data_IF_752413898130
#
_entry.id   IF_752413898130
#
_cell.length_a   1.000
_cell.length_b   1.000
_cell.length_c   1.000
_cell.angle_alpha   90.00
_cell.angle_beta   90.00
_cell.angle_gamma   90.00
#
_symmetry.space_group_name_H-M   'P 1'
#
loop_
_entity.id
_entity.type
_entity.pdbx_description
1 polymer ?
#
# COMPACT_ATOMS: atom_id res chain seq x y z
N UNK A 1 -4.07 -67.61 16.86
CA UNK A 1 -5.36 -67.03 17.72
C UNK A 1 -5.77 -65.50 16.81
N UNK A 2 -7.05 -66.08 15.88
CA UNK A 2 -8.09 -65.94 16.17
C UNK A 2 -8.78 -64.20 15.68
N UNK A 3 -9.19 -64.13 14.95
CA UNK A 3 -9.94 -63.25 13.99
C UNK A 3 -10.84 -62.23 14.73
N UNK A 4 -10.61 -61.19 14.49
CA UNK A 4 -11.71 -60.24 14.24
C UNK A 4 -12.09 -59.26 12.90
N UNK A 5 -12.78 -59.54 11.92
CA UNK A 5 -12.93 -58.75 10.85
C UNK A 5 -13.57 -57.70 10.50
N UNK A 6 -13.65 -56.47 9.73
CA UNK A 6 -14.10 -55.38 9.94
C UNK A 6 -14.16 -55.58 8.10
N UNK A 7 -15.46 -55.32 7.74
CA UNK A 7 -15.95 -55.54 6.36
C UNK A 7 -15.57 -54.32 5.50
N UNK A 8 -14.61 -54.82 4.34
CA UNK A 8 -15.02 -54.14 3.65
C UNK A 8 -15.99 -54.26 1.74
N UNK A 9 -17.20 -52.82 2.01
CA UNK A 9 -17.94 -53.47 0.43
C UNK A 9 -17.04 -52.76 -0.34
N UNK A 10 -16.65 -54.23 -1.34
CA UNK A 10 -15.88 -54.05 -3.10
C UNK A 10 -17.23 -52.91 -3.25
N UNK A 11 -17.23 -52.24 -4.30
CA UNK A 11 -17.80 -51.45 -4.97
C UNK A 11 -17.41 -52.40 -6.46
N UNK A 12 -19.04 -52.48 -7.11
CA UNK A 12 -19.01 -53.47 -8.23
C UNK A 12 -18.58 -52.72 -9.20
N UNK A 13 -17.82 -53.54 -10.43
CA UNK A 13 -17.92 -53.11 -11.73
C UNK A 13 -18.98 -53.08 -12.78
N UNK A 14 -20.14 -52.05 -12.41
CA UNK A 14 -20.76 -51.77 -12.96
C UNK A 14 -21.14 -51.49 -14.67
N UNK A 15 -21.26 -52.54 -15.61
CA UNK A 15 -21.26 -51.99 -16.95
C UNK A 15 -21.55 -50.46 -17.20
N UNK A 16 -20.96 -49.45 -18.55
CA UNK A 16 -21.36 -48.70 -18.73
C UNK A 16 -22.49 -48.88 -19.83
N UNK A 17 -23.91 -48.34 -20.00
CA UNK A 17 -25.00 -48.46 -20.44
C UNK A 17 -25.25 -47.58 -21.22
N UNK A 18 -25.16 -47.08 -22.22
CA UNK A 18 -25.63 -45.77 -23.03
C UNK A 18 -26.84 -45.49 -22.79
N UNK A 19 -27.18 -44.51 -22.16
CA UNK A 19 -28.71 -43.84 -22.03
C UNK A 19 -28.53 -42.30 -22.02
N UNK A 20 -28.61 -41.57 -22.71
CA UNK A 20 -28.71 -39.82 -22.67
C UNK A 20 -29.14 -39.77 -21.83
N UNK A 21 -28.71 -39.03 -20.85
CA UNK A 21 -28.93 -38.14 -19.69
C UNK A 21 -29.31 -36.72 -20.26
N UNK A 22 -30.12 -36.49 -20.83
CA UNK A 22 -30.72 -34.72 -20.91
C UNK A 22 -30.54 -34.62 -19.79
N UNK A 23 -29.01 -33.33 -19.66
CA UNK A 23 -28.82 -32.39 -18.79
C UNK A 23 -29.80 -30.95 -18.80
N UNK A 24 -30.51 -31.20 -17.22
CA UNK A 24 -31.52 -30.09 -17.66
C UNK A 24 -30.43 -28.78 -18.05
N UNK A 25 -30.52 -28.07 -19.39
CA UNK A 25 -30.10 -26.96 -19.54
C UNK A 25 -30.73 -25.54 -18.65
N UNK A 26 -29.68 -25.42 -17.73
CA UNK A 26 -30.31 -24.32 -16.57
C UNK A 26 -29.46 -23.03 -17.56
N UNK A 27 -30.88 -22.40 -17.82
CA UNK A 27 -30.75 -21.10 -18.59
C UNK A 27 -30.37 -19.87 -17.97
N UNK A 28 -28.47 -19.88 -17.73
CA UNK A 28 -28.59 -18.51 -17.06
C UNK A 28 -28.46 -17.23 -18.08
N UNK A 29 -29.50 -16.58 -17.40
CA UNK A 29 -29.50 -15.60 -18.41
C UNK A 29 -31.72 -15.47 -17.70
N UNK A 30 -31.75 -14.65 -16.86
CA UNK A 30 -32.67 -13.83 -16.69
C UNK A 30 -33.16 -12.58 -17.35
N UNK A 31 -34.25 -12.31 -18.42
CA UNK A 31 -34.24 -11.03 -18.87
C UNK A 31 -33.62 -10.22 -18.69
N UNK A 32 -32.60 -9.11 -19.61
CA UNK A 32 -31.76 -8.25 -19.27
C UNK A 32 -32.35 -7.46 -18.61
N UNK A 33 -32.46 -6.97 -17.28
CA UNK A 33 -33.06 -6.06 -16.95
C UNK A 33 -33.44 -4.90 -17.58
N UNK A 34 -34.26 -4.29 -18.85
CA UNK A 34 -34.77 -2.87 -18.78
C UNK A 34 -34.27 -1.83 -18.08
N UNK A 35 -33.30 -1.44 -17.88
CA UNK A 35 -32.73 -0.05 -16.79
C UNK A 35 -33.32 1.20 -18.09
N UNK A 36 -34.15 0.77 -18.68
CA UNK A 36 -34.50 2.56 -19.58
C UNK A 36 -33.40 2.62 -20.84
N UNK A 37 -34.01 2.70 -21.82
CA UNK A 37 -33.20 3.52 -22.88
C UNK A 37 -33.60 4.68 -22.84
N UNK A 38 -32.12 5.50 -22.47
CA UNK A 38 -31.92 7.27 -22.65
C UNK A 38 -32.38 7.59 -21.91
N UNK A 39 -31.32 8.59 -20.86
CA UNK A 39 -31.55 9.46 -19.56
C UNK A 39 -31.67 9.25 -18.32
N UNK A 40 -31.63 7.89 -17.79
CA UNK A 40 -31.71 8.17 -16.22
C UNK A 40 -29.57 8.77 -15.70
N UNK A 41 -30.09 10.54 -15.63
CA UNK A 41 -28.63 11.08 -15.97
C UNK A 41 -28.00 10.81 -14.63
N UNK A 42 -27.49 9.72 -14.35
CA UNK A 42 -26.11 10.30 -13.43
C UNK A 42 -25.11 11.61 -14.49
N UNK A 43 -25.75 12.70 -13.68
CA UNK A 43 -24.70 14.01 -14.12
C UNK A 43 -23.45 13.94 -13.06
N UNK A 44 -22.53 13.57 -13.97
CA UNK A 44 -20.99 13.61 -13.96
C UNK A 44 -20.64 14.32 -14.79
N UNK A 45 -19.59 15.24 -15.05
CA UNK A 45 -18.80 15.64 -16.40
C UNK A 45 -17.14 15.94 -15.44
N UNK A 46 -16.36 15.85 -16.41
CA UNK A 46 -14.90 16.30 -16.11
C UNK A 46 -14.78 17.61 -15.59
N UNK A 47 -14.31 18.04 -14.37
CA UNK A 47 -14.21 18.65 -13.00
C UNK A 47 -15.78 18.65 -12.57
N UNK A 48 -16.20 17.87 -11.91
CA UNK A 48 -17.12 17.04 -11.07
C UNK A 48 -16.38 17.26 -9.73
N UNK A 49 -17.24 17.66 -9.06
CA UNK A 49 -16.70 16.98 -7.41
C UNK A 49 -16.62 15.72 -7.28
N UNK A 50 -15.74 15.15 -6.69
CA UNK A 50 -15.47 13.37 -6.47
C UNK A 50 -14.83 13.36 -5.06
N UNK A 51 -15.28 12.18 -4.28
CA UNK A 51 -14.27 12.04 -2.91
C UNK A 51 -12.73 12.79 -3.13
N UNK A 52 -12.09 12.05 -4.42
CA UNK A 52 -11.12 12.35 -4.88
C UNK A 52 -10.25 13.57 -5.62
N UNK A 53 -11.34 14.60 -5.28
CA UNK A 53 -10.98 16.05 -6.31
C UNK A 53 -11.95 15.83 -7.20
N UNK A 54 -11.31 16.82 -8.18
CA UNK A 54 -12.05 17.53 -9.50
C UNK A 54 -12.23 15.94 -10.31
N UNK A 55 -13.33 15.50 -11.44
CA UNK A 55 -12.79 14.50 -12.21
C UNK A 55 -12.05 14.76 -13.30
N UNK A 56 -10.74 14.04 -13.60
CA UNK A 56 -9.97 14.36 -14.79
C UNK A 56 -10.91 13.54 -16.13
N UNK A 57 -11.34 12.41 -15.53
CA UNK A 57 -11.85 11.43 -16.49
C UNK A 57 -13.47 11.15 -16.09
N UNK A 58 -14.17 10.91 -17.13
CA UNK A 58 -15.54 10.49 -17.06
C UNK A 58 -16.08 9.81 -18.29
N UNK A 59 -16.31 8.42 -17.78
CA UNK A 59 -16.46 7.32 -18.83
C UNK A 59 -18.17 6.60 -18.31
N UNK A 60 -18.77 6.55 -19.09
CA UNK A 60 -20.34 5.80 -19.25
C UNK A 60 -19.84 4.44 -19.53
N UNK A 61 -20.24 3.53 -18.27
CA UNK A 61 -19.99 2.35 -18.29
C UNK A 61 -21.27 1.13 -18.96
N UNK A 62 -22.75 1.77 -18.29
CA UNK A 62 -23.62 1.40 -18.45
C UNK A 62 -24.70 2.55 -18.57
N UNK A 63 -25.99 2.29 -19.01
CA UNK A 63 -26.81 3.20 -18.68
C UNK A 63 -27.41 3.44 -17.17
N UNK A 64 -26.69 4.50 -16.61
CA UNK A 64 -26.65 4.73 -15.05
C UNK A 64 -25.73 4.38 -14.21
N UNK A 65 -25.04 4.44 -14.83
CA UNK A 65 -23.67 3.48 -14.27
C UNK A 65 -22.33 4.58 -14.97
N UNK A 66 -21.79 5.05 -14.32
CA UNK A 66 -20.57 6.18 -14.37
C UNK A 66 -19.35 5.80 -13.76
N UNK A 67 -18.22 5.78 -14.43
CA UNK A 67 -16.61 5.57 -14.08
C UNK A 67 -16.33 7.29 -13.75
N UNK A 68 -15.32 7.66 -12.76
CA UNK A 68 -14.66 8.42 -12.74
C UNK A 68 -13.23 8.18 -12.09
N UNK A 69 -12.30 9.26 -12.99
CA UNK A 69 -11.07 9.24 -12.32
C UNK A 69 -10.46 10.28 -12.07
N UNK A 70 -9.83 10.24 -11.11
CA UNK A 70 -8.79 11.61 -10.98
C UNK A 70 -7.40 11.31 -10.62
N UNK A 71 -5.93 12.07 -10.36
CA UNK A 71 -4.78 11.71 -10.60
C UNK A 71 -4.41 10.57 -9.58
N UNK A 72 -5.32 10.43 -8.68
CA UNK A 72 -4.56 9.64 -7.37
C UNK A 72 -5.48 8.54 -7.10
N UNK A 73 -7.19 8.19 -7.73
CA UNK A 73 -8.21 7.50 -7.23
C UNK A 73 -9.02 7.32 -8.58
N UNK A 74 -10.21 6.72 -8.39
CA UNK A 74 -11.31 7.07 -9.08
C UNK A 74 -12.86 6.06 -8.43
N UNK A 75 -13.57 5.76 -9.08
CA UNK A 75 -15.11 4.89 -8.55
C UNK A 75 -16.33 4.95 -9.61
N UNK A 76 -17.57 4.41 -8.84
CA UNK A 76 -18.30 4.35 -9.69
C UNK A 76 -19.59 5.69 -9.44
N UNK A 77 -20.60 6.15 -10.12
CA UNK A 77 -21.92 6.54 -9.32
C UNK A 77 -22.89 5.90 -10.04
N UNK A 78 -23.82 5.62 -9.03
CA UNK A 78 -25.03 4.61 -9.67
C UNK A 78 -26.24 5.84 -10.15
N UNK A 79 -27.02 5.83 -11.18
CA UNK A 79 -28.32 5.87 -10.91
C UNK A 79 -29.23 5.30 -9.47
N UNK A 80 -30.17 6.29 -9.31
CA UNK A 80 -31.13 5.93 -8.19
C UNK A 80 -31.67 4.82 -8.24
N UNK A 81 -32.17 4.25 -9.19
CA UNK A 81 -32.54 3.21 -9.72
C UNK A 81 -32.07 1.94 -9.53
N UNK A 82 -30.23 2.00 -10.25
CA UNK A 82 -29.37 1.11 -9.94
C UNK A 82 -29.12 1.05 -8.55
N UNK A 83 -28.73 1.71 -7.97
CA UNK A 83 -28.33 2.06 -6.21
C UNK A 83 -29.27 1.29 -5.80
N UNK A 84 -30.32 1.95 -5.74
CA UNK A 84 -31.35 1.18 -5.25
C UNK A 84 -32.19 -0.61 -5.19
N UNK A 85 -31.45 -1.33 -5.81
CA UNK A 85 -31.49 -2.81 -6.44
C UNK A 85 -29.72 -3.20 -5.42
N UNK A 86 -28.85 -2.37 -5.08
CA UNK A 86 -28.12 -2.93 -3.90
C UNK A 86 -28.87 -3.39 -2.96
N UNK A 87 -28.85 -4.37 -1.84
CA UNK A 87 -29.18 -4.72 -0.72
C UNK A 87 -28.47 -3.19 0.14
N UNK A 88 -29.57 -2.84 1.24
CA UNK A 88 -29.13 -1.81 2.12
C UNK A 88 -28.07 -1.99 2.64
N UNK A 89 -27.39 -3.09 3.46
CA UNK A 89 -25.93 -3.35 3.50
C UNK A 89 -25.17 -3.23 3.27
N UNK A 90 -24.96 -3.57 1.76
CA UNK A 90 -23.94 -3.06 0.94
C UNK A 90 -24.12 -2.33 -0.01
N UNK A 91 -25.23 -1.40 0.54
CA UNK A 91 -24.56 0.59 -0.13
C UNK A 91 -24.18 1.15 1.29
N UNK A 92 -24.57 0.80 2.04
CA UNK A 92 -24.24 1.58 3.36
C UNK A 92 -22.68 1.76 3.68
N UNK A 93 -21.95 0.81 3.50
CA UNK A 93 -20.57 0.44 3.06
C UNK A 93 -20.36 1.41 1.97
N UNK A 94 -20.53 1.33 1.02
CA UNK A 94 -20.27 2.75 -0.33
C UNK A 94 -21.41 4.30 0.03
N UNK A 95 -20.51 5.14 0.06
CA UNK A 95 -21.34 6.26 -0.17
C UNK A 95 -22.42 6.55 -0.60
N UNK A 96 -22.54 7.57 -1.50
CA UNK A 96 -22.60 8.12 -3.00
C UNK A 96 -21.72 7.51 -4.13
N UNK A 97 -20.54 7.42 -3.44
CA UNK A 97 -19.55 6.58 -4.76
C UNK A 97 -19.27 5.64 -4.11
N UNK A 98 -18.58 5.00 -5.17
CA UNK A 98 -18.23 2.95 -4.89
C UNK A 98 -16.75 3.20 -5.37
N UNK A 99 -15.76 3.30 -4.95
CA UNK A 99 -14.29 3.36 -4.47
C UNK A 99 -13.92 2.30 -5.86
N UNK A 100 -12.81 2.66 -6.38
CA UNK A 100 -12.46 1.11 -7.60
C UNK A 100 -11.72 0.16 -7.03
N UNK A 101 -10.93 0.34 -5.77
CA UNK A 101 -10.20 -0.71 -5.24
C UNK A 101 -11.21 -1.72 -4.60
N UNK A 102 -11.93 -1.03 -4.08
CA UNK A 102 -12.74 -2.07 -3.65
C UNK A 102 -13.88 -1.71 -3.45
N UNK A 103 -15.18 -0.93 -3.29
CA UNK A 103 -16.46 -0.68 -3.64
C UNK A 103 -17.19 -1.09 -4.65
N UNK A 104 -16.82 -0.70 -5.57
CA UNK A 104 -16.99 -1.25 -7.17
C UNK A 104 -17.39 -2.81 -7.55
N UNK A 105 -16.80 -3.60 -6.67
CA UNK A 105 -17.42 -5.17 -6.81
C UNK A 105 -18.20 -5.25 -6.47
N UNK A 106 -19.35 -4.84 -5.59
CA UNK A 106 -20.73 -4.50 -5.26
C UNK A 106 -21.84 -4.26 -6.23
N UNK A 107 -21.04 -3.14 -7.38
CA UNK A 107 -21.70 -2.99 -8.35
C UNK A 107 -21.49 -4.37 -9.41
N UNK A 108 -20.60 -4.32 -10.02
CA UNK A 108 -20.57 -5.47 -10.86
C UNK A 108 -21.06 -6.85 -9.69
N UNK A 109 -21.29 -7.19 -8.69
CA UNK A 109 -21.98 -8.34 -8.51
C UNK A 109 -23.35 -8.50 -8.75
N UNK A 110 -23.88 -6.80 -8.27
CA UNK A 110 -25.41 -6.65 -8.38
C UNK A 110 -26.00 -6.42 -10.10
N UNK A 111 -24.78 -5.72 -10.71
CA UNK A 111 -24.94 -5.39 -12.53
C UNK A 111 -24.20 -5.87 -13.40
N UNK A 112 -24.25 -7.49 -13.17
CA UNK A 112 -23.43 -8.32 -14.05
C UNK A 112 -23.05 -8.16 -15.42
N UNK A 113 -24.39 -7.49 -15.83
CA UNK A 113 -24.43 -7.18 -17.22
C UNK A 113 -23.67 -5.97 -17.97
N UNK A 114 -23.45 -5.02 -17.10
CA UNK A 114 -22.18 -4.21 -17.22
C UNK A 114 -21.22 -4.38 -17.25
N UNK A 115 -20.98 -5.26 -16.55
CA UNK A 115 -19.19 -5.82 -16.78
C UNK A 115 -19.15 -7.28 -17.06
N UNK A 116 -19.65 -7.18 -18.79
CA UNK A 116 -19.23 -8.81 -18.88
C UNK A 116 -17.88 -9.43 -19.16
N UNK A 117 -16.73 -8.59 -19.06
CA UNK A 117 -15.04 -9.42 -18.85
C UNK A 117 -15.40 -9.43 -17.76
N UNK A 118 -15.60 -9.76 -16.61
CA UNK A 118 -15.47 -9.89 -15.51
C UNK A 118 -16.66 -11.27 -14.90
N UNK A 119 -15.72 -12.44 -15.05
CA UNK A 119 -15.65 -14.43 -14.63
C UNK A 119 -17.18 -14.03 -13.56
N UNK A 120 -17.92 -15.36 -13.99
CA UNK A 120 -18.97 -15.03 -12.73
C UNK A 120 -18.26 -16.05 -11.55
N UNK A 121 -18.94 -15.07 -10.65
CA UNK A 121 -18.22 -15.74 -9.11
C UNK A 121 -17.38 -14.36 -8.44
N UNK A 122 -16.32 -14.01 -9.84
CA UNK A 122 -15.58 -13.30 -9.41
C UNK A 122 -15.83 -11.94 -8.34
N UNK A 123 -16.75 -10.96 -8.66
CA UNK A 123 -17.15 -10.26 -8.25
C UNK A 123 -17.87 -10.41 -6.27
N UNK A 124 -18.30 -11.28 -6.40
CA UNK A 124 -19.41 -12.13 -5.25
C UNK A 124 -18.08 -12.22 -4.45
N UNK A 125 -16.86 -13.29 -4.77
CA UNK A 125 -15.79 -13.63 -3.79
C UNK A 125 -15.63 -12.23 -3.53
N UNK A 126 -15.08 -11.22 -4.18
CA UNK A 126 -14.33 -9.75 -3.94
C UNK A 126 -15.48 -9.32 -2.74
N UNK A 127 -16.40 -9.31 -2.88
CA UNK A 127 -17.30 -8.59 -1.72
C UNK A 127 -17.45 -9.36 -0.53
N UNK A 128 -17.19 -10.82 -1.10
CA UNK A 128 -17.23 -11.34 0.34
C UNK A 128 -15.74 -11.08 1.43
N UNK A 129 -14.46 -11.11 0.62
CA UNK A 129 -13.29 -10.43 0.71
C UNK A 129 -13.01 -9.17 1.93
N UNK A 130 -13.89 -8.46 0.93
CA UNK A 130 -13.95 -6.44 1.10
C UNK A 130 -14.75 -6.28 2.30
N UNK A 131 -16.16 -6.99 2.31
CA UNK A 131 -16.78 -6.40 2.71
C UNK A 131 -18.08 -7.56 3.69
N UNK A 132 -17.34 -8.69 4.15
CA UNK A 132 -17.50 -10.19 4.85
C UNK A 132 -19.16 -10.00 5.48
N UNK A 133 -18.85 -8.76 6.44
CA UNK A 133 -20.55 -8.23 7.44
C UNK A 133 -21.37 -8.47 6.85
N UNK A 134 -21.34 -7.01 5.52
CA UNK A 134 -22.16 -6.54 4.67
C UNK A 134 -22.84 -7.40 3.79
N UNK A 135 -21.81 -8.58 3.61
CA UNK A 135 -22.54 -9.44 2.39
C UNK A 135 -23.32 -10.66 3.04
N UNK A 136 -22.86 -11.05 4.47
CA UNK A 136 -23.95 -11.84 5.36
C UNK A 136 -25.14 -11.25 5.67
N UNK A 137 -25.10 -9.59 5.90
CA UNK A 137 -26.33 -9.36 6.40
C UNK A 137 -27.17 -8.74 4.55
N UNK A 138 -26.68 -9.19 3.90
CA UNK A 138 -26.92 -8.72 2.52
C UNK A 138 -28.06 -9.83 2.29
N UNK A 139 -26.87 -11.25 1.95
CA UNK A 139 -27.20 -11.84 1.52
C UNK A 139 -28.14 -12.87 2.54
N UNK A 140 -27.82 -12.90 3.82
CA UNK A 140 -28.32 -14.05 4.72
C UNK A 140 -27.63 -15.27 5.15
N UNK A 141 -26.64 -15.16 3.97
CA UNK A 141 -25.64 -16.88 3.91
C UNK A 141 -24.47 -15.92 4.41
N UNK A 142 -24.14 -17.18 5.67
CA UNK A 142 -22.62 -17.47 6.23
C UNK A 142 -21.97 -17.39 5.54
N UNK A 143 -20.30 -17.41 5.59
CA UNK A 143 -19.22 -17.16 4.97
C UNK A 143 -18.34 -18.25 5.43
N UNK A 144 -18.20 -19.41 5.03
CA UNK A 144 -17.72 -20.45 5.08
C UNK A 144 -16.17 -20.37 5.74
N UNK A 145 -15.25 -21.42 6.03
CA UNK A 145 -14.03 -21.21 6.20
C UNK A 145 -13.48 -21.15 4.99
N UNK A 146 -12.60 -20.73 3.93
CA UNK A 146 -11.50 -20.09 2.99
C UNK A 146 -12.72 -19.99 1.94
N UNK A 147 -13.49 -19.01 2.13
CA UNK A 147 -14.69 -17.79 1.24
C UNK A 147 -14.47 -16.60 1.41
N UNK A 148 -13.48 -16.04 2.47
CA UNK A 148 -13.38 -15.01 2.18
C UNK A 148 -11.92 -14.45 3.58
N UNK A 149 -11.01 -13.83 2.93
CA UNK A 149 -9.44 -14.24 3.47
C UNK A 149 -9.70 -13.22 4.87
N UNK A 150 -10.17 -12.19 4.82
CA UNK A 150 -10.43 -11.63 6.28
C UNK A 150 -11.33 -12.45 7.24
N UNK A 151 -11.90 -12.91 6.64
CA UNK A 151 -12.53 -13.99 8.03
C UNK A 151 -11.53 -15.31 8.38
N UNK A 152 -10.72 -16.01 7.32
CA UNK A 152 -10.13 -16.57 7.84
C UNK A 152 -8.73 -16.23 8.31
N UNK A 153 -7.97 -15.13 7.92
CA UNK A 153 -7.20 -14.53 9.16
C UNK A 153 -7.41 -13.96 10.29
N UNK A 154 -8.90 -13.28 10.66
CA UNK A 154 -9.46 -13.14 11.61
C UNK A 154 -9.77 -13.99 12.83
N UNK A 155 -10.04 -15.41 12.05
CA UNK A 155 -10.23 -16.99 12.86
C UNK A 155 -8.48 -17.16 13.49
N UNK A 156 -7.20 -17.22 12.21
CA UNK A 156 -6.28 -17.38 12.39
C UNK A 156 -5.78 -16.59 13.76
N UNK A 157 -5.55 -15.74 13.66
CA UNK A 157 -5.30 -14.08 14.31
C UNK A 157 -5.43 -14.32 15.94
N UNK A 158 -7.12 -14.55 16.10
CA UNK A 158 -7.37 -15.50 17.03
C UNK A 158 -6.95 -16.39 18.05
N UNK A 159 -6.94 -17.36 16.89
CA UNK A 159 -6.04 -18.82 17.51
C UNK A 159 -4.43 -18.52 17.79
N UNK A 160 -4.01 -17.61 17.39
CA UNK A 160 -2.52 -17.50 17.51
C UNK A 160 -2.31 -16.23 18.21
N UNK A 161 -3.26 -15.81 19.39
CA UNK A 161 -3.36 -14.54 19.70
C UNK A 161 -2.27 -14.37 20.92
N UNK A 162 -1.81 -15.71 21.33
CA UNK A 162 -0.57 -15.96 22.77
C UNK A 162 1.15 -16.53 22.07
N UNK A 163 0.84 -16.77 20.33
CA UNK A 163 1.84 -16.76 20.04
C UNK A 163 2.54 -15.46 19.25
N UNK A 164 3.91 -15.91 19.47
CA UNK A 164 4.75 -14.93 18.48
C UNK A 164 5.16 -15.36 17.07
N UNK A 165 4.14 -13.82 16.71
CA UNK A 165 4.53 -14.10 14.84
C UNK A 165 4.87 -12.49 14.64
N UNK A 166 5.81 -13.40 13.63
CA UNK A 166 6.87 -12.72 12.88
C UNK A 166 6.31 -11.21 12.05
N UNK A 167 7.00 -10.12 12.61
CA UNK A 167 6.96 -8.58 12.05
C UNK A 167 7.34 -8.25 11.09
N UNK A 168 8.72 -8.00 11.35
CA UNK A 168 9.83 -7.56 11.19
C UNK A 168 11.05 -8.36 10.90
N UNK A 169 11.72 -8.37 9.77
CA UNK A 169 12.54 -9.81 9.11
C UNK A 169 13.77 -8.33 8.04
N UNK A 170 15.99 -9.30 9.21
CA UNK A 170 16.75 -8.57 8.44
C UNK A 170 17.51 -9.40 8.88
N UNK A 171 18.50 -9.82 6.80
CA UNK A 171 19.27 -10.59 7.61
C UNK A 171 20.50 -10.27 9.34
N UNK A 172 20.90 -10.93 9.54
CA UNK A 172 21.91 -11.37 10.69
C UNK A 172 23.30 -10.22 10.20
N UNK A 173 23.66 -9.27 10.48
CA UNK A 173 24.75 -8.93 9.77
C UNK A 173 26.28 -9.64 10.23
N UNK A 174 26.12 -10.39 11.10
CA UNK A 174 26.92 -11.20 12.23
C UNK A 174 27.18 -12.48 11.55
N UNK A 175 26.02 -13.18 11.22
CA UNK A 175 26.05 -14.43 10.93
C UNK A 175 25.17 -14.70 9.50
N UNK A 176 26.07 -15.26 8.17
CA UNK A 176 25.42 -15.37 6.96
C UNK A 176 24.66 -16.53 7.21
N UNK A 177 23.65 -16.15 6.72
CA UNK A 177 22.54 -17.37 6.09
C UNK A 177 21.60 -17.10 7.34
N UNK A 178 21.17 -16.51 8.40
CA UNK A 178 20.52 -16.14 9.75
C UNK A 178 19.93 -15.03 9.21
N UNK A 179 18.66 -14.91 9.80
CA UNK A 179 18.07 -13.99 9.54
C UNK A 179 17.46 -13.46 11.51
N UNK A 180 17.53 -12.35 11.66
CA UNK A 180 17.50 -11.70 13.14
C UNK A 180 15.95 -11.66 12.54
N UNK A 181 14.89 -11.95 13.28
CA UNK A 181 13.22 -11.95 13.42
C UNK A 181 12.70 -11.22 14.47
N UNK A 182 11.89 -10.44 14.40
CA UNK A 182 10.81 -9.72 15.90
C UNK A 182 9.96 -10.19 15.41
N UNK A 183 9.47 -11.17 16.59
CA UNK A 183 8.44 -11.90 16.94
C UNK A 183 7.17 -10.61 17.88
N UNK A 184 6.31 -9.99 17.13
CA UNK A 184 4.81 -10.16 18.56
C UNK A 184 4.17 -11.10 18.99
N UNK A 185 3.86 -10.81 20.14
CA UNK A 185 2.21 -11.61 20.50
C UNK A 185 1.43 -10.39 20.90
N UNK A 186 0.09 -11.09 20.43
CA UNK A 186 -0.81 -9.91 20.10
C UNK A 186 -1.53 -9.74 21.89
N UNK A 187 -1.84 -11.23 22.13
CA UNK A 187 -2.00 -10.86 23.69
C UNK A 187 -1.47 -9.69 24.66
N UNK A 188 -0.62 -9.46 24.79
CA UNK A 188 -0.11 -8.80 25.55
C UNK A 188 1.18 -7.74 24.77
N UNK A 189 1.30 -7.55 23.64
CA UNK A 189 1.71 -6.68 22.46
C UNK A 189 3.67 -6.99 22.93
N UNK A 190 4.08 -7.72 23.38
CA UNK A 190 5.69 -8.11 24.02
C UNK A 190 6.11 -9.02 22.37
N UNK A 191 7.36 -7.85 22.15
CA UNK A 191 8.12 -8.32 21.31
C UNK A 191 9.49 -8.88 21.63
N UNK A 192 9.60 -9.91 21.23
CA UNK A 192 11.19 -10.68 20.94
C UNK A 192 11.77 -10.76 19.94
N UNK A 193 12.95 -10.67 19.97
CA UNK A 193 14.10 -10.89 19.06
C UNK A 193 14.34 -12.61 18.67
N UNK A 194 14.48 -13.11 17.72
CA UNK A 194 14.64 -14.60 17.11
C UNK A 194 15.82 -14.77 16.05
N UNK A 195 15.81 -15.66 16.03
CA UNK A 195 17.07 -15.56 14.39
C UNK A 195 16.98 -16.82 14.39
N UNK A 196 15.99 -17.37 12.86
CA UNK A 196 16.10 -18.00 12.15
C UNK A 196 16.87 -18.20 10.92
N UNK A 197 17.79 -20.27 10.67
CA UNK A 197 18.15 -19.98 9.67
C UNK A 197 16.88 -19.29 8.19
N UNK A 198 17.25 -18.92 7.40
CA UNK A 198 16.85 -18.26 5.83
C UNK A 198 15.90 -19.18 4.95
N UNK A 199 16.44 -20.31 5.17
CA UNK A 199 16.04 -21.28 3.81
C UNK A 199 14.88 -21.69 5.06
N UNK A 200 15.13 -22.01 6.32
CA UNK A 200 13.89 -22.52 7.51
C UNK A 200 12.89 -21.64 7.84
N UNK A 201 13.00 -20.39 7.38
CA UNK A 201 12.03 -19.18 7.42
C UNK A 201 11.41 -18.76 6.37
N UNK A 202 12.16 -19.09 5.18
CA UNK A 202 11.16 -19.25 3.53
C UNK A 202 10.22 -20.50 3.21
N UNK A 203 10.76 -21.46 4.27
CA UNK A 203 9.82 -22.93 4.40
C UNK A 203 8.47 -22.70 4.92
N UNK A 204 8.60 -21.17 6.27
CA UNK A 204 7.68 -21.45 7.17
C UNK A 204 6.93 -20.54 6.48
N UNK A 205 6.92 -19.72 5.88
CA UNK A 205 6.27 -18.77 5.17
C UNK A 205 5.53 -19.28 4.14
N UNK A 206 6.27 -20.85 3.31
CA UNK A 206 5.02 -21.64 2.35
C UNK A 206 4.35 -22.47 2.95
N UNK A 207 4.49 -22.52 4.15
CA UNK A 207 3.03 -23.61 4.77
C UNK A 207 2.03 -22.55 5.07
N UNK A 208 1.26 -23.04 4.23
CA UNK A 208 -0.10 -22.15 4.34
C UNK A 208 -0.90 -23.06 4.91
N UNK A 209 -1.37 -22.64 6.46
CA UNK A 209 -3.11 -22.75 7.01
C UNK A 209 -3.89 -21.77 6.14
N UNK A 210 -5.48 -22.03 6.07
CA UNK A 210 -6.22 -20.85 5.49
C UNK A 210 -6.12 -19.82 6.78
N UNK A 211 -6.12 -18.48 6.51
CA UNK A 211 -5.86 -16.85 6.92
C UNK A 211 -4.38 -16.69 7.60
N UNK A 212 -3.43 -17.93 7.37
CA UNK A 212 -2.39 -17.64 7.63
C UNK A 212 -1.31 -16.80 6.67
N UNK A 213 -1.66 -17.10 5.14
CA UNK A 213 -1.01 -16.00 4.73
C UNK A 213 0.50 -16.31 4.57
N UNK A 214 1.71 -15.19 4.80
CA UNK A 214 3.01 -15.16 4.40
C UNK A 214 3.17 -15.11 6.38
N UNK A 215 2.48 -15.16 7.40
CA UNK A 215 2.87 -14.64 8.35
C UNK A 215 3.52 -16.59 8.95
N UNK A 216 4.39 -15.88 9.89
CA UNK A 216 5.60 -17.28 10.39
C UNK A 216 5.01 -17.17 12.03
N UNK A 217 4.95 -18.06 12.58
CA UNK A 217 5.02 -18.56 13.84
C UNK A 217 6.17 -18.80 14.28
N UNK A 218 6.99 -18.00 15.62
CA UNK A 218 8.04 -17.99 16.36
C UNK A 218 7.62 -19.00 17.55
N UNK A 219 8.74 -19.94 18.15
CA UNK A 219 8.59 -20.52 19.13
C UNK A 219 9.42 -20.08 20.05
N UNK A 220 9.36 -19.18 21.45
CA UNK A 220 11.01 -19.30 21.92
C UNK A 220 11.05 -20.48 22.87
N UNK A 221 10.50 -21.55 22.62
CA UNK A 221 11.09 -23.11 22.76
C UNK A 221 12.33 -23.60 21.92
N UNK A 222 11.90 -23.40 20.88
CA UNK A 222 12.42 -24.28 19.76
C UNK A 222 13.21 -23.17 18.50
N UNK A 223 12.71 -21.94 18.52
CA UNK A 223 13.77 -20.83 18.17
C UNK A 223 14.62 -19.75 18.78
N UNK A 224 16.25 -19.72 18.31
CA UNK A 224 16.98 -18.94 19.11
C UNK A 224 16.75 -17.98 19.25
N UNK A 225 16.75 -17.56 20.69
CA UNK A 225 16.72 -15.82 21.00
C UNK A 225 17.28 -15.13 21.75
N UNK A 226 17.51 -14.11 21.78
CA UNK A 226 18.19 -12.80 22.44
C UNK A 226 17.62 -12.21 23.38
N UNK A 227 16.17 -12.75 23.58
CA UNK A 227 14.96 -12.25 24.40
C UNK A 227 14.37 -11.20 24.16
N UNK A 228 13.70 -10.05 24.92
CA UNK A 228 12.78 -9.08 24.42
C UNK A 228 13.43 -7.92 23.36
N UNK A 229 12.69 -7.91 22.66
CA UNK A 229 13.07 -7.01 21.63
C UNK A 229 12.74 -5.48 22.60
N UNK A 230 13.75 -5.19 22.91
CA UNK A 230 13.67 -3.77 23.32
C UNK A 230 14.65 -2.50 22.32
N UNK A 231 12.96 -1.81 22.09
CA UNK A 231 13.29 -1.15 20.82
C UNK A 231 14.12 0.00 21.31
N UNK A 232 15.08 0.65 20.90
CA UNK A 232 16.36 1.25 21.45
C UNK A 232 15.56 2.83 21.98
N UNK A 233 15.87 3.20 22.93
CA UNK A 233 14.73 4.57 23.74
C UNK A 233 15.44 5.53 22.07
N UNK A 234 14.81 6.01 21.53
CA UNK A 234 14.44 7.21 20.82
C UNK A 234 15.63 8.35 21.62
N UNK A 235 16.45 8.62 20.58
CA UNK A 235 17.73 9.65 21.30
C UNK A 235 16.55 10.89 20.82
N UNK A 236 16.48 11.55 21.65
CA UNK A 236 15.54 12.76 21.61
C UNK A 236 16.18 13.59 20.51
N UNK A 237 15.37 13.88 19.32
CA UNK A 237 15.50 14.70 17.95
C UNK A 237 16.39 16.24 18.86
N UNK A 238 17.76 16.40 18.63
CA UNK A 238 18.19 17.46 18.51
C UNK A 238 17.55 18.24 17.75
N UNK A 239 16.46 19.70 18.43
CA UNK A 239 15.99 20.77 17.46
C UNK A 239 16.61 21.83 17.39
N UNK A 240 16.91 21.82 16.34
CA UNK A 240 17.70 23.36 15.74
C UNK A 240 16.55 24.58 15.03
N UNK A 241 16.49 25.48 15.80
CA UNK A 241 15.80 26.74 15.43
C UNK A 241 16.45 27.66 14.56
N UNK A 242 15.80 28.22 14.08
CA UNK A 242 15.95 29.64 13.08
C UNK A 242 16.66 29.56 11.85
N UNK A 243 16.28 30.46 10.74
CA UNK A 243 16.84 30.54 10.05
C UNK A 243 18.11 32.22 9.60
N UNK A 244 19.17 32.27 8.62
CA UNK A 244 19.81 33.49 8.06
C UNK A 244 18.83 33.69 7.13
N UNK A 245 19.52 34.81 6.99
CA UNK A 245 18.92 35.97 5.61
C UNK A 245 19.52 35.47 4.57
N UNK A 246 18.93 35.25 3.60
CA UNK A 246 19.97 34.85 2.13
C UNK A 246 20.52 36.61 1.48
N UNK A 247 21.59 35.81 0.98
CA UNK A 247 22.08 37.25 0.49
C UNK A 247 21.57 37.88 -0.67
N UNK A 248 20.92 37.59 -1.18
CA UNK A 248 20.19 37.89 -2.54
C UNK A 248 18.49 38.16 -2.24
N UNK A 249 18.04 39.65 -2.66
CA UNK A 249 17.02 39.60 -2.77
C UNK A 249 16.18 38.49 -3.37
N UNK A 250 16.25 37.98 -4.51
CA UNK A 250 15.50 36.68 -5.34
C UNK A 250 15.41 35.63 -3.85
N UNK A 251 16.37 35.32 -3.25
CA UNK A 251 15.77 34.43 -2.00
C UNK A 251 15.64 34.78 -1.05
N UNK A 252 15.69 35.92 -0.62
CA UNK A 252 14.60 36.44 0.44
C UNK A 252 13.35 36.60 0.27
N UNK A 253 13.19 37.21 -1.27
CA UNK A 253 11.27 36.60 -1.48
C UNK A 253 11.01 35.53 -1.19
N UNK A 254 11.49 34.61 -1.81
CA UNK A 254 11.61 32.98 -1.49
C UNK A 254 11.42 32.75 -0.49
N UNK A 255 12.14 32.82 0.52
CA UNK A 255 12.46 32.50 1.90
C UNK A 255 11.05 33.15 2.73
N UNK A 256 10.45 34.44 2.31
CA UNK A 256 9.29 35.00 2.96
C UNK A 256 8.17 34.07 2.61
N UNK A 257 8.06 33.56 1.02
CA UNK A 257 6.92 33.13 0.61
C UNK A 257 7.06 31.82 1.19
N UNK A 258 7.82 30.69 1.36
CA UNK A 258 8.17 29.88 2.27
C UNK A 258 7.37 29.73 3.59
N UNK A 259 8.53 30.71 4.54
CA UNK A 259 8.24 30.83 5.83
C UNK A 259 6.19 31.51 5.92
N UNK A 260 5.81 32.05 4.97
CA UNK A 260 4.49 32.12 5.39
C UNK A 260 3.40 31.18 5.22
N UNK A 261 3.83 29.69 4.64
CA UNK A 261 3.43 28.39 3.91
C UNK A 261 2.63 28.09 5.24
N UNK A 262 1.75 27.20 5.36
CA UNK A 262 0.56 27.04 6.52
C UNK A 262 0.51 25.40 6.14
N UNK A 263 0.39 24.70 7.28
CA UNK A 263 0.47 23.39 7.37
C UNK A 263 -0.41 23.05 8.80
N UNK A 264 -1.64 21.83 8.43
CA UNK A 264 -2.54 21.75 9.03
C UNK A 264 -2.06 20.47 9.88
N UNK A 265 -1.92 20.20 11.22
CA UNK A 265 -1.50 19.69 12.29
C UNK A 265 -2.95 18.69 12.16
N UNK A 266 -2.36 17.32 12.93
CA UNK A 266 -3.65 16.20 13.47
C UNK A 266 -4.84 16.43 14.10
N UNK A 267 -3.91 17.77 15.58
CA UNK A 267 -5.14 18.00 16.52
C UNK A 267 -6.02 19.05 15.69
N UNK A 268 -5.84 19.62 14.30
CA UNK A 268 -6.91 20.46 13.56
C UNK A 268 -5.72 21.72 13.66
N UNK A 269 -4.79 22.14 14.59
CA UNK A 269 -4.06 23.30 14.75
C UNK A 269 -3.58 23.68 13.48
N UNK A 270 -3.03 25.19 13.06
CA UNK A 270 -2.94 25.49 11.75
C UNK A 270 -1.29 26.48 12.21
N UNK A 271 -0.23 25.71 11.49
CA UNK A 271 0.82 26.53 11.67
C UNK A 271 1.58 26.96 10.36
N UNK A 272 2.56 28.13 10.46
CA UNK A 272 3.13 28.33 9.55
C UNK A 272 4.83 27.93 9.23
N UNK A 273 5.57 27.76 8.48
CA UNK A 273 6.82 27.44 8.21
C UNK A 273 7.49 28.43 9.30
N UNK A 274 7.33 29.60 9.79
CA UNK A 274 8.01 30.52 11.12
C UNK A 274 7.91 30.08 12.01
N UNK A 275 6.44 29.64 12.84
CA UNK A 275 6.35 28.63 13.42
C UNK A 275 7.03 27.72 14.02
N UNK A 276 7.25 26.99 12.83
CA UNK A 276 7.61 25.79 12.97
C UNK A 276 9.45 25.75 13.22
N UNK A 277 9.81 26.57 12.34
CA UNK A 277 11.17 26.85 12.56
C UNK A 277 11.89 27.76 13.88
N UNK A 278 10.63 28.20 14.18
CA UNK A 278 10.85 29.12 15.48
C UNK A 278 10.40 27.79 17.28
N UNK A 279 10.23 26.79 17.00
CA UNK A 279 9.84 25.53 17.60
C UNK A 279 11.29 24.38 17.32
N UNK A 280 11.56 24.54 16.25
CA UNK A 280 12.89 24.05 16.05
C UNK A 280 12.57 22.91 15.22
N UNK A 281 13.78 22.19 14.36
CA UNK A 281 13.45 20.98 13.24
C UNK A 281 14.51 20.24 13.78
N UNK A 282 14.34 19.09 13.24
CA UNK A 282 15.87 17.83 13.11
C UNK A 282 16.76 18.37 11.98
N UNK A 283 16.93 18.81 11.04
CA UNK A 283 17.48 18.64 9.73
C UNK A 283 16.89 19.00 8.94
N UNK A 284 17.65 19.01 7.51
CA UNK A 284 17.38 19.28 6.13
C UNK A 284 17.24 18.18 5.36
N UNK A 285 16.63 17.98 4.37
CA UNK A 285 17.10 17.14 3.33
C UNK A 285 16.69 17.51 1.86
N UNK A 286 16.65 16.51 0.92
CA UNK A 286 16.04 16.64 -0.51
C UNK A 286 15.83 15.11 -0.83
N UNK A 287 15.29 15.24 -2.18
CA UNK A 287 15.40 13.87 -2.97
C UNK A 287 14.95 14.05 -4.60
N UNK A 288 14.69 13.08 -5.08
CA UNK A 288 14.63 13.08 -6.62
C UNK A 288 12.95 13.11 -6.90
N UNK A 289 12.25 13.97 -7.35
CA UNK A 289 10.87 13.54 -8.01
C UNK A 289 11.10 13.89 -9.47
N UNK A 290 10.63 13.33 -10.32
CA UNK A 290 10.51 13.69 -11.99
C UNK A 290 11.29 14.53 -12.42
N UNK A 291 12.59 14.20 -11.52
CA UNK A 291 14.22 14.57 -12.30
C UNK A 291 14.63 16.17 -11.94
N UNK A 292 13.68 16.06 -10.76
CA UNK A 292 14.12 17.05 -10.43
C UNK A 292 14.46 17.21 -8.51
N UNK A 293 15.55 18.17 -7.85
CA UNK A 293 15.52 17.99 -6.32
C UNK A 293 14.63 18.55 -5.90
N UNK A 294 13.88 17.88 -5.32
CA UNK A 294 12.55 18.80 -4.08
C UNK A 294 13.44 18.73 -2.70
N UNK A 295 13.52 20.14 -2.41
CA UNK A 295 14.30 20.44 -0.34
C UNK A 295 12.95 20.25 -0.26
N UNK A 296 13.49 20.03 1.20
CA UNK A 296 12.77 19.50 2.41
C UNK A 296 13.09 19.99 4.14
N UNK A 297 12.61 20.85 4.99
CA UNK A 297 12.63 20.37 6.39
C UNK A 297 12.12 19.35 7.20
N UNK A 298 12.95 18.60 7.62
CA UNK A 298 12.46 17.46 8.54
C UNK A 298 12.36 17.98 10.22
N UNK A 299 10.76 17.54 10.46
CA UNK A 299 10.35 18.15 11.89
C UNK A 299 10.94 17.55 12.59
N UNK A 300 11.09 16.07 12.47
CA UNK A 300 11.20 14.81 13.38
C UNK A 300 12.02 14.10 12.57
N UNK A 301 13.05 13.09 13.12
CA UNK A 301 13.64 11.67 12.78
C UNK A 301 12.63 10.38 11.61
N UNK A 302 13.03 10.13 10.69
CA UNK A 302 11.98 9.34 10.31
C UNK A 302 11.13 8.30 11.20
N UNK A 303 10.13 8.53 11.73
CA UNK A 303 9.15 7.19 12.13
C UNK A 303 7.81 7.76 11.06
N UNK A 304 7.31 7.25 10.38
CA UNK A 304 6.00 6.97 10.05
C UNK A 304 5.17 8.13 9.71
N UNK A 305 5.65 9.50 9.92
CA UNK A 305 4.52 10.62 9.64
C UNK A 305 4.99 11.61 8.75
N UNK A 306 3.48 11.31 7.51
CA UNK A 306 3.27 11.93 6.19
C UNK A 306 3.95 13.54 6.83
N UNK A 307 3.62 14.64 7.90
CA UNK A 307 4.22 15.53 8.26
C UNK A 307 5.79 15.67 8.40
N UNK A 308 6.78 14.47 8.25
CA UNK A 308 7.68 14.15 8.77
C UNK A 308 9.30 15.62 7.60
N UNK A 309 8.48 15.58 6.63
CA UNK A 309 9.00 16.53 5.53
C UNK A 309 7.85 17.64 4.98
N UNK A 310 8.65 18.48 5.33
CA UNK A 310 8.10 20.25 4.63
C UNK A 310 8.89 20.74 3.17
N UNK A 311 8.09 20.25 2.47
CA UNK A 311 9.06 20.99 1.20
C UNK A 311 9.03 22.48 0.81
N UNK A 312 10.37 22.98 0.77
CA UNK A 312 10.92 24.44 0.77
C UNK A 312 11.52 24.88 -0.40
N UNK A 313 11.80 25.68 -0.84
CA UNK A 313 12.42 25.81 -1.81
C UNK A 313 14.30 25.93 -1.43
N UNK A 314 15.17 25.50 -2.25
CA UNK A 314 16.54 25.77 -2.24
C UNK A 314 16.82 27.21 -1.46
N UNK A 315 16.46 27.67 -1.62
CA UNK A 315 16.76 29.40 -0.83
C UNK A 315 16.43 29.15 0.95
N UNK A 316 15.24 28.66 0.78
CA UNK A 316 14.98 28.18 2.30
C UNK A 316 15.83 27.09 2.96
N UNK A 317 15.90 25.94 1.78
CA UNK A 317 16.82 24.86 2.83
C UNK A 317 18.00 25.31 3.17
N UNK A 318 19.31 26.30 1.88
CA UNK A 318 20.43 26.88 2.33
C UNK A 318 20.05 27.52 3.59
N UNK A 319 19.28 28.18 4.00
CA UNK A 319 19.14 29.80 4.96
C UNK A 319 18.62 28.79 6.29
N UNK A 320 17.93 28.38 6.41
CA UNK A 320 17.54 27.26 7.54
C UNK A 320 18.70 26.77 8.19
N UNK A 321 18.61 27.25 9.46
CA UNK A 321 20.10 26.47 10.58
C UNK A 321 19.93 25.14 10.75
N UNK A 322 19.43 24.52 10.50
CA UNK A 322 19.46 22.78 10.48
C UNK A 322 21.05 21.86 9.77
N UNK A 323 21.05 20.66 10.55
CA UNK A 323 21.81 20.07 9.83
C UNK A 323 21.65 19.80 8.34
N UNK A 324 22.03 19.61 7.48
CA UNK A 324 21.98 18.73 5.80
C UNK A 324 21.85 17.23 6.74
N UNK A 325 20.91 16.20 6.61
CA UNK A 325 21.45 14.80 6.43
C UNK A 325 21.81 14.41 5.46
N UNK A 326 22.15 15.04 4.33
CA UNK A 326 22.69 13.82 3.30
C UNK A 326 24.19 14.17 3.52
N UNK A 327 24.78 12.86 2.93
CA UNK A 327 26.27 12.51 2.50
C UNK A 327 26.15 13.11 1.51
N UNK A 328 27.96 13.32 1.12
CA UNK A 328 28.12 13.81 -0.21
C UNK A 328 27.77 12.59 -1.45
N UNK A 329 27.89 11.24 -0.84
CA UNK A 329 27.50 10.40 -1.63
C UNK A 329 25.94 10.41 -2.22
N UNK A 330 25.06 10.92 -1.06
CA UNK A 330 23.49 10.57 -1.39
C UNK A 330 23.32 12.28 -2.22
N UNK A 331 23.81 13.19 -2.20
CA UNK A 331 24.02 14.64 -3.12
C UNK A 331 24.41 13.73 -4.42
N UNK A 332 25.43 13.25 -4.65
CA UNK A 332 25.69 12.61 -5.95
C UNK A 332 24.83 11.55 -6.81
N UNK A 333 24.34 10.64 -5.67
CA UNK A 333 23.27 10.13 -5.84
C UNK A 333 22.20 10.54 -6.90
N UNK A 334 21.65 10.93 -6.04
CA UNK A 334 20.47 12.38 -6.90
C UNK A 334 20.54 12.76 -8.09
N UNK A 335 22.06 12.85 -8.50
CA UNK A 335 22.74 13.49 -9.60
C UNK A 335 22.46 12.74 -10.62
N UNK A 336 22.87 11.69 -10.22
CA UNK A 336 22.50 10.44 -11.34
C UNK A 336 21.19 10.37 -11.36
N UNK A 337 20.19 10.50 -10.05
CA UNK A 337 19.10 9.75 -10.88
C UNK A 337 18.61 11.04 -11.95
N UNK A 338 18.89 12.18 -11.65
CA UNK A 338 18.59 13.73 -12.46
C UNK A 338 19.18 13.36 -13.51
N UNK A 339 20.62 13.03 -13.86
CA UNK A 339 20.87 12.68 -15.13
C UNK A 339 20.54 11.46 -16.14
N UNK A 340 19.78 10.07 -15.05
CA UNK A 340 19.22 8.87 -15.38
C UNK A 340 17.41 9.75 -15.98
N UNK A 341 17.01 10.32 -15.62
CA UNK A 341 15.62 10.96 -16.08
C UNK A 341 15.66 11.80 -17.01
N UNK A 342 16.88 12.63 -17.39
CA UNK A 342 17.06 13.27 -18.58
C UNK A 342 17.33 12.62 -19.77
N UNK A 343 17.85 11.33 -20.00
CA UNK A 343 18.46 10.20 -20.71
C UNK A 343 17.29 9.61 -20.92
N UNK A 344 16.61 8.86 -19.98
CA UNK A 344 14.99 8.79 -20.49
C UNK A 344 14.32 9.08 -21.17
N UNK A 345 14.20 10.78 -21.28
CA UNK A 345 13.16 11.79 -22.40
C UNK A 345 14.17 12.00 -23.30
N UNK A 346 15.32 11.62 -23.50
CA UNK A 346 16.63 11.84 -24.83
C UNK A 346 15.69 11.47 -25.84
N UNK A 347 15.45 12.74 -26.82
CA UNK A 347 14.91 12.23 -28.24
C UNK A 347 15.79 12.26 -29.92
N UNK A 348 16.36 11.20 -30.51
CA UNK A 348 17.71 10.79 -30.75
C UNK A 348 18.54 10.70 -30.23
N UNK A 349 19.36 9.78 -31.28
CA UNK A 349 20.54 9.37 -30.80
C UNK A 349 21.71 10.15 -30.32
N UNK A 350 21.92 11.26 -30.57
CA UNK A 350 23.46 12.00 -30.36
C UNK A 350 22.98 12.51 -29.18
N UNK A 351 22.14 13.14 -28.82
CA UNK A 351 21.46 13.55 -27.52
C UNK A 351 21.49 12.42 -26.38
N UNK A 352 20.99 11.21 -26.74
CA UNK A 352 21.36 10.25 -25.82
C UNK A 352 22.64 9.43 -25.46
N UNK A 353 23.45 9.94 -26.92
CA UNK A 353 25.07 9.32 -26.09
C UNK A 353 25.08 10.38 -24.94
N UNK A 354 25.09 11.66 -25.29
CA UNK A 354 25.84 12.40 -24.51
C UNK A 354 24.88 12.64 -22.87
N UNK A 355 24.07 12.48 -22.49
CA UNK A 355 23.40 12.01 -21.79
C UNK A 355 23.39 10.94 -21.15
N UNK A 356 23.74 9.80 -21.99
CA UNK A 356 24.31 8.31 -21.36
C UNK A 356 25.92 8.51 -20.71
N UNK A 357 26.67 9.09 -21.31
CA UNK A 357 27.68 9.83 -20.62
C UNK A 357 27.81 10.59 -19.65
N UNK A 358 27.28 11.42 -19.67
CA UNK A 358 26.92 12.25 -18.21
C UNK A 358 26.23 11.32 -16.94
N UNK A 359 25.24 10.35 -17.27
CA UNK A 359 24.83 9.38 -16.28
C UNK A 359 26.05 8.57 -15.61
N UNK A 360 26.64 8.02 -16.73
CA UNK A 360 27.50 7.12 -16.36
C UNK A 360 28.97 7.87 -15.49
N UNK A 361 29.16 8.60 -16.04
CA UNK A 361 29.94 9.80 -15.22
C UNK A 361 29.50 10.37 -13.38
N UNK A 362 28.27 10.83 -13.32
CA UNK A 362 27.27 10.91 -12.05
C UNK A 362 27.49 9.25 -10.94
N UNK A 363 27.02 8.29 -11.98
CA UNK A 363 26.98 7.21 -11.44
C UNK A 363 28.25 6.55 -10.47
N UNK A 364 29.15 6.63 -11.60
CA UNK A 364 30.73 6.08 -10.69
C UNK A 364 30.72 7.45 -9.78
N UNK A 365 30.87 8.34 -9.75
CA UNK A 365 31.20 9.60 -8.60
C UNK A 365 30.37 9.17 -7.97
N UNK A 366 28.72 8.83 -7.42
CA UNK A 366 27.73 8.37 -6.54
C UNK A 366 28.61 6.88 -6.04
N UNK A 367 28.88 6.07 -6.85
CA UNK A 367 29.65 4.99 -6.10
C UNK A 367 30.61 5.21 -5.05
N UNK A 368 32.01 5.66 -5.97
CA UNK A 368 33.31 5.95 -5.41
C UNK A 368 33.15 6.63 -4.19
N UNK A 369 32.09 7.75 -3.76
CA UNK A 369 31.90 8.33 -2.73
C UNK A 369 31.11 7.19 -2.05
N UNK A 370 30.17 6.18 -1.97
CA UNK A 370 29.37 5.79 -1.35
C UNK A 370 30.51 4.47 -0.66
N UNK A 371 31.73 4.10 -1.45
CA UNK A 371 33.02 3.26 -0.99
C UNK A 371 33.91 3.83 -0.47
N UNK A 372 33.86 4.91 -0.27
CA UNK A 372 34.82 5.98 0.43
C UNK A 372 33.87 6.26 1.87
N UNK A 373 32.90 6.54 1.92
CA UNK A 373 32.04 6.78 3.37
C UNK A 373 31.87 5.44 3.83
N UNK A 374 31.53 4.20 3.05
CA UNK A 374 31.68 2.86 4.11
C UNK A 374 33.56 2.39 4.17
N UNK A 375 34.12 2.59 3.36
CA UNK A 375 35.66 2.22 4.16
C UNK A 375 36.03 3.37 5.04
N UNK A 376 35.43 4.81 5.42
CA UNK A 376 35.55 5.70 6.13
C UNK A 376 34.87 4.92 7.62
N UNK A 377 34.14 4.22 7.46
CA UNK A 377 33.06 3.74 8.98
C UNK A 377 33.59 2.51 9.58
N UNK A 378 34.84 1.82 8.82
CA UNK A 378 35.10 0.35 9.07
C UNK A 378 36.73 0.86 9.91
N UNK A 379 36.93 2.05 10.02
CA UNK A 379 38.22 2.48 10.80
C UNK A 379 37.65 3.86 12.01
#
# INVERSE_FOLDING_TARGET
MTFLEADHPRVDNGTFTDKPQTSPEVSLGGPAKDWGTVTVTVTVNEGSRTPWGPADSVTDIAPGIVSVGTPGHGGLKLSRERRAAIPKPLRDVAGIWFEEDCEWWIVAMHHPEAFPHIEDGVAEKRVRNWFPDAYEAATGTTIAPGESDVRDEAVWAKAHENDFVLISARMDDDRPGVVRVIGRRASDGTRQTFYVPKDELDARRLAAEPGQGHRVILDPASDETSGPDVEPEKVPTVKHAGYSSPATPGARARLATDLAKRWRRDDGSVETLADILERGVAGKSSRVENGKRIYFIREQEFEGSSYAALPVTKATFDAVNAPDGRSAADVAYQDAQIAEHKLHRADGWTERQKLQAAYNEAARHADELRKAEAAAKEQ
#
